data_IF_978420291997
#
_entry.id   IF_978420291997
#
_cell.length_a   1.000
_cell.length_b   1.000
_cell.length_c   1.000
_cell.angle_alpha   90.00
_cell.angle_beta   90.00
_cell.angle_gamma   90.00
#
_symmetry.space_group_name_H-M   'P 1'
#
loop_
_entity.id
_entity.type
_entity.pdbx_description
1 polymer ?
#
# COMPACT_ATOMS: atom_id res chain seq x y z
N UNK A 1 -12.20 -4.96 -38.39
CA UNK A 1 -12.82 -4.51 -37.55
C UNK A 1 -12.34 -5.40 -36.55
N UNK A 2 -11.15 -5.42 -36.06
CA UNK A 2 -10.76 -6.18 -34.93
C UNK A 2 -9.89 -5.91 -33.53
N UNK A 3 -8.85 -4.62 -33.88
CA UNK A 3 -8.24 -4.13 -33.28
C UNK A 3 -8.66 -3.26 -32.33
N UNK A 4 -10.46 -2.85 -32.26
CA UNK A 4 -10.18 -1.53 -31.05
C UNK A 4 -10.32 -2.72 -29.88
N UNK A 5 -11.01 -3.90 -29.50
CA UNK A 5 -11.12 -4.10 -28.23
C UNK A 5 -9.78 -4.49 -27.54
N UNK A 6 -8.39 -4.59 -28.23
CA UNK A 6 -7.39 -5.35 -27.81
C UNK A 6 -6.56 -3.61 -27.39
N UNK A 7 -6.78 -2.57 -27.31
CA UNK A 7 -6.58 -1.14 -27.65
C UNK A 7 -7.06 -0.45 -26.16
N UNK A 8 -8.54 -0.73 -26.23
CA UNK A 8 -8.97 -0.56 -24.98
C UNK A 8 -8.84 -1.28 -24.02
N UNK A 9 -8.31 -1.90 -24.16
CA UNK A 9 -8.20 -3.33 -22.98
C UNK A 9 -6.56 -2.78 -22.03
N UNK A 10 -5.74 -2.12 -23.63
CA UNK A 10 -4.71 -1.75 -22.87
C UNK A 10 -4.46 -0.52 -22.05
N UNK A 11 -5.79 0.78 -22.75
CA UNK A 11 -6.00 1.70 -22.00
C UNK A 11 -6.88 1.49 -20.73
N UNK A 12 -7.28 0.94 -20.20
CA UNK A 12 -7.61 0.18 -19.30
C UNK A 12 -6.42 -0.03 -18.31
N UNK A 13 -5.49 -0.24 -18.50
CA UNK A 13 -4.00 -0.26 -17.87
C UNK A 13 -3.19 1.32 -17.64
N UNK A 14 -4.04 2.07 -18.45
CA UNK A 14 -3.38 3.45 -18.64
C UNK A 14 -4.13 4.67 -17.29
N UNK A 15 -4.72 4.54 -16.52
CA UNK A 15 -4.84 5.04 -15.61
C UNK A 15 -3.89 4.48 -14.80
N UNK A 16 -2.48 5.32 -14.69
CA UNK A 16 -2.28 5.72 -13.29
C UNK A 16 -2.58 6.63 -12.64
N UNK A 17 -2.99 6.19 -11.34
CA UNK A 17 -2.42 5.88 -9.72
C UNK A 17 -1.91 5.09 -9.28
N UNK A 18 -1.09 4.27 -9.15
CA UNK A 18 -1.09 2.95 -8.41
C UNK A 18 -0.11 2.89 -6.69
N UNK A 19 -0.61 3.65 -5.62
CA UNK A 19 -0.10 4.24 -4.70
C UNK A 19 -0.80 4.94 -4.05
N UNK A 20 -0.74 5.56 -2.96
CA UNK A 20 -1.34 5.98 -2.19
C UNK A 20 -2.11 7.72 -2.22
N UNK A 21 -1.75 8.04 -3.79
CA UNK A 21 -2.23 8.97 -4.40
C UNK A 21 -4.02 8.79 -4.64
N UNK A 22 -4.28 7.21 -4.79
CA UNK A 22 -5.60 7.21 -5.11
C UNK A 22 -6.40 6.51 -3.96
N UNK A 23 -5.88 6.59 -2.95
CA UNK A 23 -6.50 6.51 -1.72
C UNK A 23 -7.14 7.73 -1.29
N UNK A 24 -8.78 7.36 -0.84
CA UNK A 24 -9.45 9.00 -0.49
C UNK A 24 -9.08 8.97 1.05
N UNK A 25 -8.56 10.49 1.17
CA UNK A 25 -8.31 11.03 2.63
C UNK A 25 -9.50 10.07 4.03
N UNK A 26 -10.37 9.66 3.74
CA UNK A 26 -11.81 9.65 4.22
C UNK A 26 -11.27 7.82 4.49
N UNK A 27 -10.33 7.05 3.74
CA UNK A 27 -9.78 5.55 3.90
C UNK A 27 -8.56 5.84 4.80
N UNK A 28 -7.55 7.03 4.38
CA UNK A 28 -6.37 6.67 4.88
C UNK A 28 -6.84 7.28 6.62
N UNK A 29 -7.43 8.39 6.91
CA UNK A 29 -8.41 8.28 8.42
C UNK A 29 -8.91 7.10 9.11
N UNK A 30 -9.80 5.98 8.29
CA UNK A 30 -9.42 4.97 8.66
C UNK A 30 -8.83 4.12 9.21
N UNK A 31 -7.85 3.95 8.33
CA UNK A 31 -6.66 2.31 8.07
C UNK A 31 -5.68 2.73 9.23
N UNK A 32 -6.06 1.07 9.92
CA UNK A 32 -5.02 1.18 10.73
C UNK A 32 -3.55 -0.36 11.08
N UNK A 33 -2.66 0.20 11.68
CA UNK A 33 -1.66 -1.15 11.34
C UNK A 33 -2.41 -2.45 12.35
N UNK A 34 -2.54 -3.28 11.87
CA UNK A 34 -3.33 -4.82 12.10
C UNK A 34 -1.95 -5.12 13.12
N UNK A 35 -0.62 -4.93 13.50
CA UNK A 35 -0.13 -5.30 14.82
C UNK A 35 -0.07 -4.47 15.99
N UNK A 36 -0.35 -2.83 15.19
CA UNK A 36 0.22 -1.95 16.68
C UNK A 36 -1.61 -1.53 17.12
N UNK A 37 -2.32 -1.69 15.75
CA UNK A 37 -3.37 -0.63 16.06
C UNK A 37 -3.03 1.05 15.77
N UNK A 38 -2.36 1.79 15.80
CA UNK A 38 -2.27 2.84 15.12
C UNK A 38 -2.40 2.99 14.03
N UNK A 39 -2.58 4.39 13.60
CA UNK A 39 -2.46 4.63 12.55
C UNK A 39 -1.40 4.91 11.30
N UNK A 40 -1.87 4.33 10.22
CA UNK A 40 -0.66 4.15 8.70
C UNK A 40 -0.61 5.61 8.54
N UNK A 41 0.98 5.92 8.53
CA UNK A 41 1.28 7.19 7.74
C UNK A 41 1.52 6.87 5.96
N UNK A 42 1.62 7.81 5.21
CA UNK A 42 2.21 7.73 4.51
C UNK A 42 3.77 7.70 4.51
N UNK A 43 4.32 6.87 3.61
CA UNK A 43 6.19 6.90 3.70
C UNK A 43 6.71 7.23 2.68
N UNK A 44 6.24 6.81 1.28
CA UNK A 44 6.15 7.28 0.17
C UNK A 44 4.88 7.10 -0.50
N UNK A 45 5.05 7.04 -1.96
CA UNK A 45 3.53 6.69 -3.20
C UNK A 45 3.31 5.42 -2.95
N UNK A 46 4.17 4.52 -2.42
CA UNK A 46 3.90 2.85 -2.61
C UNK A 46 3.98 2.28 -0.78
N UNK A 47 3.99 3.09 -0.10
CA UNK A 47 4.49 2.59 1.58
C UNK A 47 3.69 3.03 2.79
N UNK A 48 3.28 2.39 3.32
CA UNK A 48 2.65 3.09 4.76
C UNK A 48 3.08 2.47 5.53
N UNK A 49 3.36 3.45 6.73
CA UNK A 49 4.48 2.79 8.25
C UNK A 49 3.93 3.47 9.17
N UNK A 50 3.34 2.27 10.49
CA UNK A 50 2.70 2.64 11.27
C UNK A 50 3.48 3.72 12.15
N UNK A 51 2.48 4.83 12.98
CA UNK A 51 2.70 5.73 14.18
C UNK A 51 3.43 5.35 15.40
N UNK A 52 2.76 3.87 15.68
CA UNK A 52 3.50 3.30 16.44
C UNK A 52 4.57 2.00 16.29
N UNK A 53 6.01 1.87 17.13
CA UNK A 53 6.41 0.88 17.19
C UNK A 53 5.81 -0.42 17.14
N UNK A 54 6.55 -1.26 16.76
CA UNK A 54 5.78 -2.77 17.30
C UNK A 54 6.95 -3.49 18.32
N UNK A 55 7.46 -4.83 17.89
CA UNK A 55 8.27 -5.47 18.67
C UNK A 55 9.51 -4.63 18.61
N UNK A 56 10.74 -4.69 19.40
CA UNK A 56 12.16 -4.40 19.66
C UNK A 56 12.16 -2.80 19.19
N UNK A 57 10.68 -1.81 19.04
CA UNK A 57 10.45 -0.45 18.61
C UNK A 57 11.05 -0.33 17.17
N UNK A 58 10.71 -1.14 16.38
CA UNK A 58 10.70 -0.89 14.80
C UNK A 58 9.41 -0.68 14.71
N UNK A 59 9.11 0.22 13.52
CA UNK A 59 7.68 0.76 12.76
C UNK A 59 7.10 -0.26 11.50
N UNK A 60 6.22 -1.03 11.64
CA UNK A 60 5.98 -1.90 10.48
C UNK A 60 5.56 -1.23 9.50
N UNK A 61 6.05 -1.78 8.03
CA UNK A 61 5.82 -1.02 7.08
C UNK A 61 4.96 -2.14 5.88
N UNK A 62 4.39 -1.79 5.23
CA UNK A 62 3.16 -1.87 4.14
C UNK A 62 3.35 -1.40 2.68
N UNK A 63 3.45 -2.59 2.06
CA UNK A 63 3.51 -1.96 0.64
C UNK A 63 1.92 -1.90 0.21
N UNK A 64 1.92 -0.95 -1.21
CA UNK A 64 0.76 -0.92 -1.47
C UNK A 64 1.18 -1.21 -2.65
N UNK A 65 0.03 -1.75 -3.76
CA UNK A 65 -0.07 -2.52 -5.01
C UNK A 65 -1.32 -2.23 -5.77
N UNK A 66 -0.83 -1.63 -6.77
CA UNK A 66 -2.12 -1.64 -7.96
C UNK A 66 -3.21 -0.65 -6.91
N UNK A 67 -2.91 0.61 -6.29
CA UNK A 67 -3.69 0.87 -5.14
C UNK A 67 -4.31 0.01 -3.95
N UNK A 68 -3.97 -1.09 -3.96
CA UNK A 68 -4.48 -1.98 -2.55
C UNK A 68 -3.38 -1.86 -1.39
N UNK A 69 -3.75 -1.40 -0.11
CA UNK A 69 -2.79 -1.64 1.23
C UNK A 69 -2.54 -3.13 1.40
N UNK A 70 -1.25 -3.96 1.34
CA UNK A 70 -1.03 -5.03 1.51
C UNK A 70 -0.61 -5.51 2.72
N UNK A 71 -1.99 -5.18 3.99
CA UNK A 71 -2.06 -5.71 5.40
C UNK A 71 -1.52 -6.33 6.20
N UNK A 72 -1.17 -7.21 5.27
CA UNK A 72 -0.36 -8.95 6.17
C UNK A 72 0.34 -8.88 7.13
N UNK A 73 0.24 -9.34 8.43
CA UNK A 73 1.14 -8.72 9.54
C UNK A 73 2.39 -9.55 8.99
N UNK A 74 2.64 -10.86 8.30
CA UNK A 74 3.76 -11.55 8.24
C UNK A 74 4.81 -10.70 6.89
N UNK A 75 4.08 -10.02 6.31
CA UNK A 75 4.59 -9.11 5.25
C UNK A 75 5.29 -7.48 5.95
N UNK A 76 4.53 -7.20 6.83
CA UNK A 76 4.87 -5.62 7.21
C UNK A 76 6.52 -6.46 8.18
N UNK A 77 7.09 -7.41 8.68
CA UNK A 77 8.02 -8.22 9.09
C UNK A 77 9.24 -8.87 8.10
N UNK A 78 9.10 -9.51 6.81
CA UNK A 78 9.39 -10.10 5.75
C UNK A 78 10.54 -9.48 4.59
N UNK A 79 9.98 -7.47 5.27
CA UNK A 79 11.33 -6.79 4.18
C UNK A 79 12.82 -6.52 4.73
N UNK A 80 13.03 -7.32 5.93
CA UNK A 80 14.34 -7.67 6.36
C UNK A 80 14.57 -8.62 6.22
N UNK A 81 15.73 -9.33 5.02
CA UNK A 81 16.02 -10.16 4.78
C UNK A 81 17.43 -9.88 5.40
N UNK A 82 18.07 -10.71 5.62
CA UNK A 82 19.70 -10.41 6.59
C UNK A 82 20.19 -9.33 5.98
N UNK A 83 20.41 -8.20 6.70
CA UNK A 83 21.78 -7.68 6.69
C UNK A 83 23.18 -7.83 6.96
#
# INVERSE_FOLDING_TARGET
MQDSAAQESIERVRHRGRGISELSADLLEILRCPLTRGRLLPLDEHHLMSELPHLEGIHPVYEITDGIPHLLPVQAMADRGPR
#
